data_IF_963179230075
#
_entry.id   IF_963179230075
#
_cell.length_a   1.000
_cell.length_b   1.000
_cell.length_c   1.000
_cell.angle_alpha   90.00
_cell.angle_beta   90.00
_cell.angle_gamma   90.00
#
_symmetry.space_group_name_H-M   'P 1'
#
loop_
_entity.id
_entity.type
_entity.pdbx_description
1 polymer ?
#
# COMPACT_ATOMS: atom_id res chain seq x y z
N UNK A 1 -16.72 0.42 42.74
CA UNK A 1 -15.48 1.23 41.83
C UNK A 1 -16.08 0.82 40.18
N UNK A 2 -16.65 2.27 39.53
CA UNK A 2 -17.41 1.51 38.01
C UNK A 2 -16.30 1.85 37.14
N UNK A 3 -15.34 0.87 36.65
CA UNK A 3 -14.63 0.81 35.75
C UNK A 3 -14.59 1.88 34.26
N UNK A 4 -13.80 2.61 34.31
CA UNK A 4 -13.83 3.44 33.12
C UNK A 4 -13.85 2.54 31.57
N UNK A 5 -14.94 2.33 30.92
CA UNK A 5 -15.09 1.54 30.13
C UNK A 5 -14.49 2.14 28.87
N UNK A 6 -13.09 1.78 28.61
CA UNK A 6 -12.40 2.69 27.85
C UNK A 6 -13.01 2.47 26.47
N UNK A 7 -13.37 3.73 25.78
CA UNK A 7 -13.86 3.76 24.57
C UNK A 7 -12.68 3.16 23.50
N UNK A 8 -13.29 2.58 22.26
CA UNK A 8 -12.46 2.33 21.01
C UNK A 8 -12.43 3.15 20.33
N UNK A 9 -11.36 3.40 19.43
CA UNK A 9 -11.63 4.49 18.01
C UNK A 9 -11.07 3.41 17.14
N UNK A 10 -11.62 3.47 15.83
CA UNK A 10 -11.51 2.43 14.63
C UNK A 10 -11.34 3.58 13.42
N UNK A 11 -10.79 4.07 12.75
CA UNK A 11 -10.43 4.77 11.82
C UNK A 11 -11.72 6.29 11.69
N UNK A 12 -11.12 6.45 13.12
CA UNK A 12 -11.91 7.97 13.27
C UNK A 12 -13.47 8.22 14.12
N UNK A 13 -13.65 6.63 14.24
CA UNK A 13 -15.24 6.40 14.82
C UNK A 13 -15.02 6.00 16.06
N UNK A 14 -15.52 6.33 17.19
CA UNK A 14 -15.45 5.94 18.33
C UNK A 14 -16.76 4.91 19.02
N UNK A 15 -16.00 4.09 19.09
CA UNK A 15 -17.20 3.19 20.16
C UNK A 15 -17.47 2.64 20.84
N UNK A 16 -18.66 2.82 21.44
CA UNK A 16 -18.87 2.62 22.71
C UNK A 16 -19.75 1.67 23.53
N UNK A 17 -20.08 1.37 24.81
CA UNK A 17 -20.76 0.09 25.00
C UNK A 17 -22.28 -0.29 24.54
N UNK A 18 -22.58 0.92 24.24
CA UNK A 18 -23.71 0.63 23.37
C UNK A 18 -24.11 0.08 21.71
N UNK A 19 -22.66 0.67 21.44
CA UNK A 19 -22.50 -0.17 19.69
C UNK A 19 -22.32 -1.33 20.04
N UNK A 20 -21.14 -1.72 20.90
CA UNK A 20 -21.23 -3.22 21.08
C UNK A 20 -22.24 -4.22 22.15
N UNK A 21 -22.90 -3.70 23.18
CA UNK A 21 -24.14 -4.40 23.14
C UNK A 21 -25.15 -4.25 21.66
N UNK A 22 -25.85 -3.34 20.74
CA UNK A 22 -26.07 -4.22 19.59
C UNK A 22 -25.52 -4.90 18.85
N UNK A 23 -24.29 -5.08 18.75
CA UNK A 23 -23.66 -5.77 18.18
C UNK A 23 -23.73 -7.13 18.20
N UNK A 24 -23.53 -7.19 19.44
CA UNK A 24 -23.84 -8.88 20.40
C UNK A 24 -25.06 -9.31 20.09
N UNK A 25 -25.90 -8.40 20.64
CA UNK A 25 -27.60 -8.61 19.67
C UNK A 25 -28.01 -9.56 18.53
N UNK A 26 -27.12 -8.15 17.68
CA UNK A 26 -27.47 -8.76 16.06
C UNK A 26 -26.85 -9.63 15.84
N UNK A 27 -25.63 -10.13 16.83
CA UNK A 27 -25.06 -11.55 16.16
C UNK A 27 -25.61 -12.81 16.71
N UNK A 28 -26.12 -12.41 17.87
CA UNK A 28 -27.02 -13.63 18.74
C UNK A 28 -28.31 -13.78 18.28
N UNK A 29 -29.42 -12.71 17.53
CA UNK A 29 -30.17 -13.04 16.40
C UNK A 29 -30.14 -13.75 15.02
N UNK A 30 -29.14 -13.29 14.91
CA UNK A 30 -28.49 -13.97 13.18
C UNK A 30 -27.37 -14.99 13.45
N UNK A 31 -27.27 -16.17 14.26
CA UNK A 31 -26.16 -17.09 14.28
C UNK A 31 -25.75 -17.63 12.81
N UNK A 32 -26.72 -17.85 11.72
CA UNK A 32 -26.47 -18.29 10.16
C UNK A 32 -25.78 -17.11 9.63
N UNK A 33 -25.26 -15.65 10.09
CA UNK A 33 -24.34 -14.82 9.10
C UNK A 33 -22.95 -15.24 9.77
N UNK A 34 -22.15 -14.82 8.32
CA UNK A 34 -20.58 -14.92 8.39
C UNK A 34 -19.71 -13.90 9.17
N UNK A 35 -19.09 -14.06 9.45
CA UNK A 35 -18.27 -12.64 10.20
C UNK A 35 -18.40 -11.47 8.81
N UNK A 36 -17.89 -11.56 7.22
CA UNK A 36 -18.22 -11.01 6.69
C UNK A 36 -19.68 -10.18 6.22
N UNK A 37 -20.69 -10.92 6.35
CA UNK A 37 -21.69 -10.25 6.24
C UNK A 37 -22.20 -9.49 7.66
N UNK A 38 -21.99 -10.03 8.72
CA UNK A 38 -21.69 -9.14 10.05
C UNK A 38 -21.22 -7.79 9.98
N UNK A 39 -20.06 -7.53 9.38
CA UNK A 39 -18.87 -6.76 8.72
C UNK A 39 -19.71 -5.74 7.95
N UNK A 40 -20.31 -5.88 6.96
CA UNK A 40 -21.08 -5.55 5.85
C UNK A 40 -22.48 -5.16 6.40
N UNK A 41 -23.22 -5.33 7.44
CA UNK A 41 -24.17 -5.53 8.02
C UNK A 41 -23.99 -4.01 8.96
N UNK A 42 -23.11 -4.17 10.07
CA UNK A 42 -22.36 -2.95 10.45
C UNK A 42 -21.86 -1.73 9.97
N UNK A 43 -21.25 -2.13 8.80
CA UNK A 43 -20.57 -0.58 7.69
C UNK A 43 -22.42 0.10 7.22
N UNK A 44 -23.29 -0.74 7.13
CA UNK A 44 -24.69 -0.23 6.73
C UNK A 44 -25.12 0.72 7.75
N UNK A 45 -25.21 0.12 9.13
CA UNK A 45 -25.74 0.28 9.87
C UNK A 45 -24.83 2.12 10.68
N UNK A 46 -24.10 1.83 10.16
CA UNK A 46 -23.10 2.60 11.00
C UNK A 46 -22.71 3.97 9.59
N UNK A 47 -23.10 3.49 8.39
CA UNK A 47 -23.24 4.35 7.16
C UNK A 47 -21.47 4.67 6.92
N UNK A 48 -20.94 2.86 6.78
CA UNK A 48 -19.33 3.60 7.35
C UNK A 48 -19.03 3.18 6.24
N UNK A 49 -18.50 4.37 5.23
CA UNK A 49 -18.73 3.88 3.41
C UNK A 49 -17.50 4.42 3.25
N UNK A 50 -16.30 4.45 2.40
CA UNK A 50 -15.60 5.30 1.41
C UNK A 50 -16.17 6.51 0.61
N UNK A 51 -15.38 7.22 0.30
CA UNK A 51 -15.71 8.34 -0.45
C UNK A 51 -16.35 8.09 -2.06
N UNK A 52 -16.21 6.54 -2.35
CA UNK A 52 -16.77 6.04 -3.69
C UNK A 52 -18.61 6.03 -3.01
N UNK A 53 -19.09 5.76 -2.21
CA UNK A 53 -19.86 5.13 -1.13
C UNK A 53 -19.54 3.18 -1.25
N UNK A 54 -18.33 3.00 -1.23
CA UNK A 54 -18.34 1.42 -0.79
C UNK A 54 -18.72 0.81 0.50
N UNK A 55 -19.12 -0.10 0.90
CA UNK A 55 -18.70 -0.14 2.56
C UNK A 55 -17.11 -0.31 2.90
N UNK A 56 -16.41 -0.07 3.97
CA UNK A 56 -15.51 -0.51 4.37
C UNK A 56 -15.50 -1.30 5.24
N UNK A 57 -15.92 -3.03 4.34
CA UNK A 57 -16.30 -3.92 5.14
C UNK A 57 -14.74 -4.25 5.85
N UNK A 58 -13.67 -4.34 5.50
CA UNK A 58 -12.20 -4.92 5.35
C UNK A 58 -11.59 -3.79 6.79
N UNK A 59 -12.42 -2.92 6.92
CA UNK A 59 -12.04 -1.86 8.76
C UNK A 59 -13.08 -2.52 9.83
N UNK A 60 -14.46 -3.03 9.18
CA UNK A 60 -15.14 -3.71 9.88
C UNK A 60 -14.89 -4.77 10.41
N UNK A 61 -14.11 -5.75 9.28
CA UNK A 61 -13.79 -6.64 9.93
C UNK A 61 -12.75 -6.84 10.99
N UNK A 62 -11.63 -5.84 11.00
CA UNK A 62 -10.89 -5.52 11.47
C UNK A 62 -11.26 -5.18 13.00
N UNK A 63 -11.99 -4.34 13.33
CA UNK A 63 -13.16 -3.86 14.46
C UNK A 63 -13.64 -5.29 15.37
N UNK A 64 -14.53 -5.98 14.36
CA UNK A 64 -14.56 -7.43 14.89
C UNK A 64 -13.60 -8.52 15.60
N UNK A 65 -12.84 -8.42 15.16
CA UNK A 65 -11.35 -9.31 14.98
C UNK A 65 -11.03 -8.34 16.67
N UNK A 66 -11.08 -7.12 16.79
CA UNK A 66 -10.23 -6.22 17.94
C UNK A 66 -10.82 -6.32 18.82
N UNK A 67 -12.69 -6.50 18.75
CA UNK A 67 -13.40 -6.82 19.87
C UNK A 67 -13.75 -7.85 20.48
N UNK A 68 -13.81 -8.83 19.23
CA UNK A 68 -13.32 -10.50 20.16
C UNK A 68 -12.27 -10.86 20.87
N UNK A 69 -11.09 -10.00 20.16
CA UNK A 69 -9.60 -10.49 21.15
C UNK A 69 -9.86 -9.65 22.47
N UNK A 70 -11.12 -8.57 22.50
CA UNK A 70 -10.53 -8.12 24.18
C UNK A 70 -11.90 -9.05 24.26
N UNK A 71 -12.64 -10.03 23.93
CA UNK A 71 -13.68 -10.12 24.59
C UNK A 71 -14.72 -9.48 25.34
N UNK A 72 -14.95 -8.44 24.31
CA UNK A 72 -16.32 -7.39 24.41
C UNK A 72 -17.57 -8.41 23.34
N UNK A 73 -17.05 -9.23 22.22
CA UNK A 73 -18.17 -9.18 21.53
C UNK A 73 -17.83 -10.61 21.24
N UNK A 74 -18.19 -12.15 20.87
CA UNK A 74 -18.49 -13.59 20.84
C UNK A 74 -18.83 -13.43 19.11
N UNK A 75 -17.77 -13.89 18.51
CA UNK A 75 -17.75 -14.11 16.87
C UNK A 75 -18.48 -15.25 16.69
N UNK A 76 -19.58 -15.78 15.40
CA UNK A 76 -19.26 -16.88 15.00
C UNK A 76 -18.16 -17.64 14.37
N UNK A 77 -18.08 -18.80 14.63
CA UNK A 77 -16.90 -19.77 13.94
C UNK A 77 -16.56 -19.51 12.52
N UNK A 78 -15.34 -19.29 12.17
CA UNK A 78 -14.81 -19.37 10.46
C UNK A 78 -15.59 -20.86 9.86
N UNK A 79 -16.14 -20.16 9.21
CA UNK A 79 -16.56 -21.29 8.50
C UNK A 79 -15.91 -21.88 7.53
N UNK A 80 -14.65 -21.85 7.25
CA UNK A 80 -13.13 -21.69 6.78
C UNK A 80 -11.94 -21.23 6.79
N UNK A 81 -11.37 -22.42 7.37
CA UNK A 81 -10.21 -22.01 7.58
C UNK A 81 -9.18 -21.34 6.30
N UNK A 82 -9.62 -20.23 5.85
CA UNK A 82 -9.02 -20.17 4.66
C UNK A 82 -7.32 -19.03 5.35
N UNK A 83 -6.52 -20.22 4.93
CA UNK A 83 -4.88 -19.77 4.94
C UNK A 83 -4.96 -19.33 3.56
N UNK A 84 -5.27 -17.72 3.15
CA UNK A 84 -4.66 -16.55 2.02
C UNK A 84 -3.50 -17.59 1.19
N UNK A 85 -3.37 -18.65 0.83
CA UNK A 85 -2.47 -19.15 0.11
C UNK A 85 -1.90 -17.75 -1.16
N UNK A 86 -0.93 -17.00 -1.06
CA UNK A 86 0.06 -15.60 -1.52
C UNK A 86 -0.57 -16.45 -3.07
N UNK A 87 -1.25 -15.70 -3.79
CA UNK A 87 -1.29 -16.45 -5.04
C UNK A 87 0.10 -16.47 -5.76
N UNK A 88 0.16 -18.30 -6.25
CA UNK A 88 1.22 -18.61 -6.24
C UNK A 88 1.62 -17.74 -8.13
N UNK A 89 2.77 -16.58 -8.44
CA UNK A 89 2.96 -16.21 -9.45
C UNK A 89 3.30 -17.24 -10.40
N UNK A 90 2.64 -17.37 -11.29
CA UNK A 90 3.41 -18.45 -12.55
C UNK A 90 4.72 -17.93 -12.69
N UNK A 91 5.46 -19.09 -12.52
CA UNK A 91 6.82 -18.52 -13.58
C UNK A 91 6.52 -18.63 -15.07
N UNK A 92 7.37 -18.13 -15.54
CA UNK A 92 6.66 -17.64 -16.93
C UNK A 92 7.44 -18.85 -18.08
N UNK A 93 6.66 -19.59 -18.65
CA UNK A 93 7.19 -20.54 -19.31
C UNK A 93 8.64 -20.65 -20.33
N UNK A 94 9.75 -21.46 -20.16
CA UNK A 94 10.95 -20.63 -21.09
C UNK A 94 11.64 -19.68 -20.69
N UNK A 95 11.05 -19.09 -19.33
CA UNK A 95 11.99 -17.83 -18.82
C UNK A 95 13.54 -18.31 -18.87
N UNK A 96 14.37 -17.62 -19.30
CA UNK A 96 16.17 -17.50 -19.32
C UNK A 96 16.49 -16.10 -18.39
N UNK A 97 16.99 -16.00 -17.37
CA UNK A 97 17.55 -15.08 -17.30
C UNK A 97 18.72 -14.49 -18.36
N UNK A 98 17.98 -12.97 -18.52
CA UNK A 98 19.07 -12.42 -19.70
C UNK A 98 20.47 -12.36 -18.82
N UNK A 99 21.34 -12.28 -19.53
CA UNK A 99 22.90 -12.01 -19.48
C UNK A 99 22.89 -10.51 -19.03
N UNK A 100 23.56 -9.73 -17.80
CA UNK A 100 23.93 -8.98 -17.91
C UNK A 100 24.20 -8.04 -18.59
N UNK A 101 23.87 -6.61 -18.48
CA UNK A 101 24.30 -6.04 -19.77
C UNK A 101 24.70 -4.02 -19.28
N UNK A 102 25.44 -3.54 -19.75
CA UNK A 102 25.29 -2.47 -19.47
C UNK A 102 25.58 -1.11 -20.33
N UNK A 103 24.67 0.01 -20.37
CA UNK A 103 24.65 1.10 -21.13
C UNK A 103 24.63 2.39 -20.61
N UNK A 104 24.77 3.39 -21.18
CA UNK A 104 24.31 4.89 -20.86
C UNK A 104 22.91 5.02 -20.72
N UNK A 105 22.02 6.02 -19.88
CA UNK A 105 21.00 6.40 -20.11
C UNK A 105 20.58 6.64 -21.60
N UNK A 106 21.00 7.42 -22.45
CA UNK A 106 20.99 7.90 -23.33
C UNK A 106 21.19 6.91 -25.02
N UNK A 107 21.65 5.82 -24.58
CA UNK A 107 21.85 4.91 -25.47
C UNK A 107 20.30 3.82 -25.29
N UNK A 108 19.64 4.18 -24.33
CA UNK A 108 18.61 3.26 -23.93
C UNK A 108 17.39 4.14 -24.14
N UNK A 109 17.74 5.56 -24.21
CA UNK A 109 16.36 6.49 -24.23
C UNK A 109 15.31 6.47 -25.51
N UNK A 110 14.70 6.85 -25.62
CA UNK A 110 13.32 6.88 -24.23
C UNK A 110 13.13 5.78 -23.54
N UNK A 111 13.28 5.96 -22.37
CA UNK A 111 12.76 4.97 -21.09
C UNK A 111 11.35 5.04 -21.30
N UNK A 112 10.19 3.90 -21.33
CA UNK A 112 8.46 4.30 -21.43
C UNK A 112 8.13 3.76 -19.99
N UNK A 113 7.14 4.21 -19.42
CA UNK A 113 6.56 2.85 -18.22
C UNK A 113 5.45 2.76 -19.25
N UNK A 114 4.84 1.37 -19.17
CA UNK A 114 3.66 1.12 -19.29
C UNK A 114 2.74 0.43 -18.18
N UNK A 115 1.68 1.36 -17.97
CA UNK A 115 0.32 0.55 -16.66
C UNK A 115 0.13 -0.40 -17.22
N UNK A 116 0.67 -1.49 -16.01
CA UNK A 116 0.14 -2.51 -16.11
C UNK A 116 -1.37 -2.97 -16.12
N UNK A 117 -1.99 -3.78 -17.19
CA UNK A 117 -3.20 -3.96 -17.47
C UNK A 117 -3.76 -5.67 -16.54
N UNK A 118 -4.31 -5.89 -15.66
CA UNK A 118 -4.56 -6.94 -15.27
C UNK A 118 -5.37 -7.76 -16.83
N UNK A 119 -4.44 -9.31 -16.28
CA UNK A 119 -4.14 -10.35 -17.41
C UNK A 119 -3.60 -10.25 -18.69
N UNK A 120 -2.79 -8.95 -18.71
CA UNK A 120 -1.83 -9.28 -19.70
C UNK A 120 -0.72 -9.98 -19.61
N UNK A 121 -0.03 -9.87 -20.94
CA UNK A 121 1.54 -10.45 -20.92
C UNK A 121 2.41 -9.73 -19.91
N UNK A 122 2.55 -8.49 -20.32
CA UNK A 122 2.99 -7.46 -19.15
C UNK A 122 2.75 -7.75 -18.00
N UNK A 123 1.69 -7.82 -17.55
CA UNK A 123 1.48 -8.06 -16.01
C UNK A 123 1.91 -9.24 -15.19
N UNK A 124 1.89 -10.20 -16.15
CA UNK A 124 2.41 -12.19 -15.62
C UNK A 124 3.84 -11.72 -15.45
N UNK A 125 4.97 -11.13 -16.47
CA UNK A 125 6.35 -10.54 -16.12
C UNK A 125 6.31 -9.98 -15.30
N UNK A 126 5.73 -8.16 -15.23
CA UNK A 126 5.91 -7.70 -14.18
C UNK A 126 5.76 -8.21 -12.85
N UNK A 127 4.50 -9.16 -12.29
CA UNK A 127 4.49 -9.72 -11.29
C UNK A 127 5.61 -10.70 -10.84
N UNK A 128 5.67 -11.80 -12.20
CA UNK A 128 7.30 -12.40 -11.96
C UNK A 128 8.50 -11.94 -11.30
N UNK A 129 8.98 -10.66 -12.06
CA UNK A 129 9.91 -10.46 -11.94
C UNK A 129 10.08 -9.45 -10.41
N UNK A 130 8.81 -8.72 -9.94
CA UNK A 130 8.77 -8.88 -8.70
C UNK A 130 8.63 -9.68 -7.24
N UNK A 131 8.40 -10.65 -7.90
CA UNK A 131 8.36 -12.08 -6.81
C UNK A 131 9.84 -12.71 -6.67
N UNK A 132 10.67 -12.58 -7.93
CA UNK A 132 11.38 -13.19 -7.86
C UNK A 132 12.50 -12.77 -7.13
N UNK A 133 12.89 -11.05 -8.06
CA UNK A 133 14.09 -10.36 -7.85
C UNK A 133 14.02 -9.02 -6.77
N UNK A 134 12.40 -9.12 -6.58
CA UNK A 134 12.49 -8.02 -5.46
C UNK A 134 12.56 -8.68 -4.14
N UNK A 135 13.32 -7.98 -3.22
CA UNK A 135 13.42 -8.73 -1.75
C UNK A 135 12.04 -8.27 -0.63
N UNK A 136 11.51 -7.83 -0.68
CA UNK A 136 9.58 -7.89 -0.47
C UNK A 136 8.38 -8.87 -1.09
N UNK A 137 9.28 -9.26 -2.17
CA UNK A 137 8.30 -10.40 -3.07
C UNK A 137 7.11 -9.36 -4.05
N UNK A 138 6.12 -9.95 -4.36
CA UNK A 138 5.17 -9.40 -4.72
C UNK A 138 3.80 -9.50 -4.29
N UNK A 139 3.50 -8.34 -3.76
CA UNK A 139 2.13 -7.90 -3.10
C UNK A 139 1.00 -6.91 -3.53
N UNK A 140 0.05 -7.06 -4.20
CA UNK A 140 -0.69 -5.91 -4.11
C UNK A 140 -2.19 -5.98 -2.94
N UNK A 141 -2.06 -4.91 -2.33
CA UNK A 141 -3.22 -4.86 -1.35
C UNK A 141 -3.89 -3.18 -2.03
N UNK A 142 -5.58 -3.46 -2.11
CA UNK A 142 -6.23 -2.21 -2.28
C UNK A 142 -6.10 -1.24 -3.49
N UNK A 143 -5.95 -0.40 -3.49
CA UNK A 143 -5.95 0.32 -4.93
C UNK A 143 -4.58 0.71 -5.10
N UNK A 144 -3.67 0.37 -6.24
CA UNK A 144 -2.31 0.02 -6.64
C UNK A 144 -2.62 0.75 -8.14
N UNK A 145 -1.03 0.98 -8.42
CA UNK A 145 -1.04 0.98 -10.04
C UNK A 145 0.19 0.56 -10.41
N UNK A 146 0.40 -0.09 -11.01
CA UNK A 146 2.04 -1.36 -11.44
C UNK A 146 2.38 -0.44 -12.86
N UNK A 147 3.61 -0.44 -12.75
CA UNK A 147 4.50 0.33 -13.95
C UNK A 147 5.52 -0.73 -14.40
N UNK A 148 5.76 -1.31 -15.64
CA UNK A 148 6.69 -2.21 -16.17
C UNK A 148 7.50 -1.29 -17.67
N UNK A 149 8.72 -1.25 -17.02
CA UNK A 149 9.74 -0.53 -17.74
C UNK A 149 10.06 -0.74 -18.79
N UNK A 150 10.26 0.06 -19.86
CA UNK A 150 11.15 -0.30 -20.94
C UNK A 150 12.05 0.49 -21.70
N UNK A 151 13.23 0.19 -22.41
CA UNK A 151 13.73 0.62 -22.59
C UNK A 151 13.60 1.30 -24.26
N UNK A 152 14.15 2.17 -25.38
CA UNK A 152 13.76 2.00 -26.72
C UNK A 152 13.56 0.82 -27.57
N UNK A 153 14.26 0.02 -27.39
CA UNK A 153 13.91 -1.25 -27.92
C UNK A 153 12.86 -2.09 -27.71
N UNK A 154 11.78 -1.82 -25.98
CA UNK A 154 10.99 -2.54 -25.65
C UNK A 154 12.04 -3.45 -24.54
N UNK A 155 13.00 -3.45 -24.22
CA UNK A 155 13.87 -4.55 -23.26
C UNK A 155 12.87 -4.10 -21.52
N UNK A 156 12.12 -4.93 -21.31
CA UNK A 156 12.40 -4.80 -19.68
C UNK A 156 13.60 -4.72 -18.90
N UNK A 157 13.04 -2.63 -18.36
CA UNK A 157 14.56 -2.79 -17.66
C UNK A 157 14.50 -2.69 -15.87
N UNK A 158 13.07 -2.29 -15.41
CA UNK A 158 12.74 -2.43 -14.17
C UNK A 158 10.86 -2.16 -14.16
N UNK A 159 10.54 -2.53 -12.69
CA UNK A 159 9.76 -2.62 -12.19
C UNK A 159 9.03 -1.48 -10.66
N UNK A 160 8.09 -0.91 -10.91
CA UNK A 160 7.39 -0.27 -10.09
C UNK A 160 5.77 -0.47 -9.81
N UNK A 161 5.46 -0.34 -8.08
CA UNK A 161 4.40 -0.47 -7.67
C UNK A 161 4.28 0.45 -6.93
N UNK A 162 3.02 0.91 -6.90
CA UNK A 162 2.36 2.24 -5.98
C UNK A 162 1.30 1.70 -5.79
N UNK A 163 0.46 1.72 -4.23
CA UNK A 163 -0.36 1.17 -3.54
C UNK A 163 -0.82 2.44 -2.40
N UNK A 164 -1.91 1.71 -1.67
CA UNK A 164 -2.19 3.34 -0.88
C UNK A 164 -1.39 3.12 0.22
N UNK A 165 -1.19 4.55 1.07
CA UNK A 165 -0.36 5.31 1.51
C UNK A 165 -0.60 4.26 3.01
N UNK A 166 0.54 4.10 3.66
CA UNK A 166 0.30 3.88 5.18
C UNK A 166 -0.26 4.72 6.03
N UNK A 167 -0.90 4.11 7.03
CA UNK A 167 -2.34 4.63 7.91
C UNK A 167 -2.01 5.71 8.89
N UNK A 168 -0.88 5.29 9.27
CA UNK A 168 0.46 6.58 10.27
C UNK A 168 1.67 6.25 9.94
N UNK A 169 1.92 7.25 9.49
CA UNK A 169 3.53 7.82 9.59
C UNK A 169 4.05 8.84 9.94
N UNK A 170 4.30 9.17 10.95
CA UNK A 170 4.81 10.06 12.34
C UNK A 170 5.51 11.06 11.16
N UNK A 171 6.17 10.61 10.34
CA UNK A 171 7.50 11.69 9.81
C UNK A 171 6.82 12.50 8.54
N UNK A 172 5.84 12.06 7.73
CA UNK A 172 5.15 12.50 6.88
C UNK A 172 4.01 13.33 7.58
N UNK A 173 3.29 12.96 8.48
CA UNK A 173 2.40 14.06 8.96
C UNK A 173 2.60 15.09 9.26
N UNK A 174 3.96 14.87 10.10
CA UNK A 174 4.50 16.26 10.48
C UNK A 174 4.92 17.12 9.64
N UNK A 175 5.71 16.28 8.15
CA UNK A 175 5.80 17.18 6.96
C UNK A 175 4.93 18.20 6.35
N UNK A 176 3.59 16.97 6.86
CA UNK A 176 2.63 18.14 5.69
C UNK A 176 1.67 18.46 7.10
N UNK A 177 2.02 19.06 8.31
CA UNK A 177 1.49 19.91 9.38
C UNK A 177 0.09 18.72 9.40
N UNK A 178 -0.26 17.84 9.55
CA UNK A 178 -1.70 17.18 9.54
C UNK A 178 -1.74 16.09 10.96
N UNK A 179 -2.84 16.90 11.81
CA UNK A 179 -3.73 16.42 13.01
C UNK A 179 -3.73 14.91 12.67
N UNK A 180 -4.51 14.12 13.26
CA UNK A 180 -4.60 12.80 13.36
C UNK A 180 -6.54 13.50 12.48
N UNK A 181 -6.67 14.11 12.68
CA UNK A 181 -8.35 14.60 11.65
C UNK A 181 -7.91 14.54 10.12
N UNK A 182 -7.45 15.84 9.84
CA UNK A 182 -6.64 15.91 8.32
C UNK A 182 -6.33 14.92 7.89
N UNK A 183 -5.04 13.74 8.21
CA UNK A 183 -4.71 12.60 8.27
C UNK A 183 -5.58 11.76 7.53
N UNK A 184 -7.20 11.24 8.27
CA UNK A 184 -8.34 10.98 7.76
C UNK A 184 -8.55 11.49 6.86
N UNK A 185 -8.79 12.88 6.32
CA UNK A 185 -9.49 13.02 5.46
C UNK A 185 -8.60 13.38 4.29
N UNK A 186 -7.50 13.33 4.15
CA UNK A 186 -6.71 13.60 2.91
C UNK A 186 -5.55 12.55 2.92
N UNK A 187 -5.53 11.58 3.58
CA UNK A 187 -4.62 10.45 3.17
C UNK A 187 -4.96 10.06 2.08
N UNK A 188 -5.96 9.82 1.51
CA UNK A 188 -6.58 9.09 0.02
C UNK A 188 -5.72 9.50 -1.16
N UNK A 189 -5.32 11.04 -1.12
CA UNK A 189 -4.50 11.91 -1.63
C UNK A 189 -2.82 11.43 -2.12
N UNK A 190 -2.76 10.45 -1.00
CA UNK A 190 -0.99 10.08 -1.07
C UNK A 190 -1.07 8.76 -1.05
N UNK A 191 -0.32 8.15 -2.19
CA UNK A 191 0.25 7.28 -2.56
C UNK A 191 1.77 6.52 -2.60
N UNK A 192 1.39 5.41 -1.94
CA UNK A 192 3.05 4.64 -1.77
C UNK A 192 3.94 3.63 -2.70
N UNK A 193 5.06 3.95 -2.68
CA UNK A 193 6.15 3.52 -3.93
C UNK A 193 6.24 2.28 -3.34
N UNK A 194 5.51 1.14 -3.20
CA UNK A 194 5.74 0.10 -2.78
C UNK A 194 6.45 -1.24 -3.02
N UNK A 195 6.92 -1.13 -3.87
CA UNK A 195 7.89 -1.53 -4.59
C UNK A 195 8.43 -1.00 -5.99
N UNK A 196 9.97 -1.14 -6.05
CA UNK A 196 10.89 -0.50 -6.91
C UNK A 196 12.32 -1.41 -7.27
N UNK A 197 12.20 -1.95 -8.55
CA UNK A 197 13.02 -2.49 -8.88
C UNK A 197 13.24 -2.48 -10.39
N UNK A 198 14.92 -2.32 -10.56
CA UNK A 198 15.70 -2.40 -11.37
C UNK A 198 16.05 -3.34 -11.50
N UNK A 199 16.12 -4.31 -13.04
CA UNK A 199 15.99 -5.67 -12.88
C UNK A 199 17.70 -5.93 -13.07
N UNK A 200 17.99 -7.00 -12.51
CA UNK A 200 19.09 -7.54 -12.14
C UNK A 200 20.42 -7.39 -13.04
N UNK A 201 19.84 -7.73 -14.58
CA UNK A 201 20.85 -7.92 -15.54
C UNK A 201 21.29 -6.35 -15.91
N UNK A 202 20.68 -5.48 -15.79
CA UNK A 202 20.43 -3.95 -16.22
C UNK A 202 21.33 -3.24 -15.34
N UNK A 203 22.25 -2.45 -15.77
CA UNK A 203 23.66 -1.69 -15.43
C UNK A 203 23.41 -0.07 -15.86
N UNK A 204 22.55 0.06 -16.09
CA UNK A 204 22.05 2.00 -16.55
C UNK A 204 22.21 2.81 -15.35
N UNK A 205 23.35 3.94 -15.20
CA UNK A 205 23.45 4.78 -14.37
C UNK A 205 22.21 5.63 -14.61
N UNK A 206 21.71 6.44 -13.12
CA UNK A 206 20.93 7.21 -13.44
C UNK A 206 19.28 6.62 -14.20
N UNK A 207 19.47 5.17 -14.33
CA UNK A 207 18.22 4.70 -14.79
C UNK A 207 16.85 4.89 -13.43
N UNK A 208 17.31 4.29 -12.45
CA UNK A 208 16.32 4.53 -11.52
C UNK A 208 15.68 5.87 -10.95
N UNK A 209 16.45 6.75 -11.04
CA UNK A 209 15.86 8.45 -10.18
C UNK A 209 15.04 8.71 -11.82
N UNK A 210 15.39 8.46 -13.44
CA UNK A 210 14.87 9.12 -14.55
C UNK A 210 13.30 7.65 -14.49
N UNK A 211 12.99 6.54 -14.12
CA UNK A 211 11.98 6.08 -14.12
C UNK A 211 11.01 6.60 -12.54
N UNK A 212 11.41 6.46 -11.58
CA UNK A 212 11.23 7.72 -10.74
C UNK A 212 10.68 8.76 -11.43
N UNK A 213 11.22 9.70 -11.57
CA UNK A 213 10.97 11.06 -12.51
C UNK A 213 9.37 10.86 -13.02
N UNK A 214 9.54 9.57 -14.20
CA UNK A 214 8.72 8.95 -15.81
C UNK A 214 7.76 9.37 -14.57
N UNK A 215 7.58 7.95 -13.65
CA UNK A 215 6.10 7.61 -12.50
C UNK A 215 5.29 8.89 -12.07
N UNK A 216 6.18 10.03 -11.34
CA UNK A 216 6.13 11.29 -10.70
C UNK A 216 5.32 11.56 -11.77
N UNK A 217 5.50 12.04 -13.54
CA UNK A 217 4.72 12.90 -14.50
C UNK A 217 3.24 11.97 -14.45
N UNK A 218 3.00 10.81 -14.52
CA UNK A 218 1.93 10.25 -14.96
C UNK A 218 1.18 9.71 -14.03
N UNK A 219 1.41 9.39 -12.87
CA UNK A 219 1.02 8.83 -11.64
C UNK A 219 -0.79 9.34 -11.20
N UNK A 220 -0.71 10.63 -11.12
CA UNK A 220 -1.84 11.05 -10.71
C UNK A 220 -3.12 10.90 -11.97
N UNK A 221 -2.47 11.10 -13.15
CA UNK A 221 -3.53 11.17 -14.22
C UNK A 221 -3.88 9.32 -14.41
N UNK A 222 -2.87 8.15 -14.67
CA UNK A 222 -3.45 7.01 -14.15
C UNK A 222 -3.99 6.13 -12.59
N UNK A 223 -3.58 7.43 -12.12
CA UNK A 223 -4.28 6.89 -10.55
C UNK A 223 -6.09 7.52 -11.03
N UNK A 224 -6.08 8.63 -11.24
CA UNK A 224 -7.61 9.48 -11.58
C UNK A 224 -8.30 8.11 -12.69
N UNK A 225 -8.02 7.87 -13.67
CA UNK A 225 -8.63 6.50 -14.42
C UNK A 225 -9.12 5.71 -13.84
N UNK A 226 -8.11 5.07 -12.98
CA UNK A 226 -8.33 3.79 -12.06
C UNK A 226 -9.09 3.70 -11.21
N UNK A 227 -9.36 4.95 -10.27
CA UNK A 227 -9.34 5.53 -9.02
C UNK A 227 -10.64 6.63 -8.79
N UNK A 228 -11.25 7.25 -10.19
CA UNK A 228 -11.65 8.88 -10.17
C UNK A 228 -11.11 9.71 -8.87
N UNK A 229 -10.20 9.56 -8.27
CA UNK A 229 -9.56 10.57 -7.22
C UNK A 229 -8.13 11.09 -7.49
N UNK A 230 -7.54 12.05 -7.23
CA UNK A 230 -5.95 12.50 -7.80
C UNK A 230 -4.92 12.04 -6.95
N UNK A 231 -3.55 12.34 -6.86
CA UNK A 231 -2.45 12.25 -6.03
C UNK A 231 -2.07 13.10 -5.90
N UNK A 232 -1.78 14.06 -4.69
CA UNK A 232 -1.07 14.78 -4.36
C UNK A 232 0.11 14.74 -3.77
N UNK A 233 0.34 13.69 -3.27
CA UNK A 233 1.52 13.26 -2.50
C UNK A 233 1.95 11.52 -2.80
N UNK A 234 3.66 11.56 -3.06
CA UNK A 234 4.00 9.84 -3.51
C UNK A 234 4.86 10.34 -1.80
N UNK A 235 4.85 8.93 -1.05
CA UNK A 235 5.26 8.36 -0.16
C UNK A 235 6.09 7.13 -0.70
N UNK A 236 7.58 6.93 0.28
CA UNK A 236 8.03 5.58 0.23
C UNK A 236 8.78 5.30 1.40
N UNK A 237 9.50 4.11 1.50
CA UNK A 237 10.07 3.68 2.70
C UNK A 237 11.34 2.95 2.49
N UNK A 238 12.40 3.50 2.68
CA UNK A 238 13.77 3.13 2.14
C UNK A 238 14.21 2.29 3.32
N UNK A 239 14.11 0.57 3.35
CA UNK A 239 15.39 -0.40 4.21
C UNK A 239 16.70 0.59 4.01
N UNK A 240 17.19 1.11 5.25
CA UNK A 240 18.26 2.00 5.19
C UNK A 240 19.71 0.80 5.31
N UNK A 241 19.67 -0.48 5.82
CA UNK A 241 20.27 -1.83 5.74
C UNK A 241 20.91 -2.22 4.78
N UNK A 242 19.85 -1.62 3.56
CA UNK A 242 20.14 -2.49 2.37
C UNK A 242 20.29 -1.32 0.90
N UNK A 243 19.56 0.22 1.33
CA UNK A 243 19.45 1.00 0.57
C UNK A 243 19.88 2.35 0.88
N UNK A 244 20.46 3.41 0.29
CA UNK A 244 20.59 4.30 0.73
C UNK A 244 19.89 5.55 0.05
N UNK A 245 18.77 5.12 -0.75
CA UNK A 245 17.70 6.44 -0.87
C UNK A 245 18.46 6.95 -2.39
N UNK A 246 19.51 7.00 -2.74
CA UNK A 246 19.87 7.50 -3.53
C UNK A 246 18.91 8.41 -4.73
N UNK A 247 18.97 7.26 -5.11
CA UNK A 247 17.82 7.14 -6.34
C UNK A 247 16.23 7.95 -6.29
N UNK A 248 15.53 8.14 -4.89
CA UNK A 248 14.88 8.88 -4.19
C UNK A 248 15.13 10.77 -4.71
N UNK A 249 16.31 10.56 -4.09
CA UNK A 249 16.82 11.79 -3.75
C UNK A 249 17.20 12.78 -4.93
N UNK A 250 17.77 11.81 -6.05
CA UNK A 250 17.88 12.27 -7.31
C UNK A 250 17.02 12.85 -8.29
N UNK A 251 15.80 11.71 -7.72
CA UNK A 251 14.81 12.54 -8.30
C UNK A 251 13.75 12.94 -7.66
N UNK A 252 13.91 14.11 -6.32
CA UNK A 252 13.70 15.43 -5.97
C UNK A 252 12.52 14.88 -4.82
N UNK A 253 12.84 13.59 -4.43
CA UNK A 253 12.15 13.54 -3.10
C UNK A 253 12.98 13.86 -2.15
N UNK A 254 11.88 14.48 -0.58
CA UNK A 254 12.55 14.94 0.16
C UNK A 254 12.50 13.91 1.30
N UNK A 255 13.53 13.53 2.20
CA UNK A 255 13.71 12.19 2.96
C UNK A 255 12.80 13.50 4.88
N UNK A 256 12.04 12.98 4.70
CA UNK A 256 11.74 13.32 6.18
C UNK A 256 11.41 13.13 7.00
N UNK A 257 12.56 11.84 7.43
CA UNK A 257 12.69 11.13 8.83
C UNK A 257 12.83 9.44 8.60
N UNK A 258 12.24 9.61 9.78
CA UNK A 258 12.65 7.96 10.08
C UNK A 258 11.61 7.13 10.49
N UNK A 259 10.79 6.04 10.38
CA UNK A 259 9.88 5.07 11.22
C UNK A 259 10.61 4.55 12.52
N UNK A 260 9.65 4.12 13.14
CA UNK A 260 10.67 3.82 15.15
C UNK A 260 10.29 2.46 14.88
N UNK A 261 10.90 1.60 13.71
CA UNK A 261 11.73 0.44 13.96
C UNK A 261 10.15 -0.29 14.23
N UNK A 262 8.98 -0.39 14.57
CA UNK A 262 8.09 -0.76 15.07
C UNK A 262 6.84 -2.04 14.03
N UNK A 263 6.49 -2.63 14.54
CA UNK A 263 5.51 -3.68 13.44
C UNK A 263 4.35 -3.05 13.82
N UNK A 264 3.25 -3.21 12.98
CA UNK A 264 1.59 -2.76 12.67
C UNK A 264 1.14 -3.89 13.74
N UNK A 265 1.42 -5.14 13.68
CA UNK A 265 0.68 -6.14 14.84
C UNK A 265 1.70 -6.11 15.76
N UNK A 266 2.83 -5.92 15.96
CA UNK A 266 3.78 -6.46 17.00
C UNK A 266 3.05 -4.90 18.48
N UNK A 267 2.03 -5.35 19.62
CA UNK A 267 1.95 -4.53 20.17
C UNK A 267 2.53 -4.94 21.85
N UNK A 268 3.49 -5.75 21.79
CA UNK A 268 4.13 -6.38 23.01
C UNK A 268 5.12 -5.66 22.85
N UNK A 269 5.89 -5.17 21.51
CA UNK A 269 7.13 -4.56 21.52
C UNK A 269 8.31 -5.38 20.79
N UNK A 270 7.96 -6.45 20.54
CA UNK A 270 8.97 -7.90 20.69
C UNK A 270 9.45 -8.27 18.90
N UNK A 271 9.37 -7.23 18.44
CA UNK A 271 9.55 -7.56 16.72
C UNK A 271 10.18 -6.02 16.17
N UNK A 272 12.18 -6.13 16.19
CA UNK A 272 12.57 -5.44 15.79
C UNK A 272 12.09 -5.33 14.13
N UNK A 273 11.73 -4.08 13.75
CA UNK A 273 11.52 -4.18 12.45
C UNK A 273 12.78 -2.99 11.99
N UNK A 274 13.41 -3.35 10.63
CA UNK A 274 14.14 -2.45 10.06
C UNK A 274 13.91 -0.81 10.44
N UNK A 275 14.45 -0.02 10.87
CA UNK A 275 14.31 1.05 10.45
C UNK A 275 14.16 2.12 9.33
N UNK A 276 13.40 2.50 8.78
CA UNK A 276 13.53 3.13 7.33
C UNK A 276 13.27 4.58 6.78
N UNK A 277 14.34 5.18 6.34
CA UNK A 277 13.98 6.27 5.82
C UNK A 277 12.11 6.72 5.06
N UNK A 278 11.89 7.68 5.40
CA UNK A 278 10.76 8.02 4.68
C UNK A 278 11.25 8.81 4.00
N UNK A 279 10.97 8.96 2.68
CA UNK A 279 10.74 10.16 1.33
C UNK A 279 9.38 10.38 0.89
N UNK A 280 9.30 11.56 0.93
CA UNK A 280 7.89 12.41 0.10
C UNK A 280 8.45 12.94 -1.17
N UNK A 281 6.99 12.99 -1.89
CA UNK A 281 7.42 14.12 -3.18
C UNK A 281 6.04 14.61 -3.00
N UNK A 282 6.17 15.18 -3.91
CA UNK A 282 5.33 16.74 -4.09
C UNK A 282 4.77 16.53 -5.40
N UNK A 283 4.12 15.80 -5.92
CA UNK A 283 3.31 16.09 -7.39
C UNK A 283 2.53 16.95 -7.52
N UNK A 284 1.47 17.90 -7.12
CA UNK A 284 1.35 19.43 -7.32
C UNK A 284 2.55 20.40 -7.77
N UNK A 285 3.71 20.47 -6.45
CA UNK A 285 4.24 21.33 -7.27
C UNK A 285 5.39 21.42 -8.51
N UNK A 286 5.08 20.52 -9.11
CA UNK A 286 5.47 20.07 -10.32
C UNK A 286 4.90 20.70 -11.56
N UNK A 287 3.28 20.38 -11.11
CA UNK A 287 2.22 21.15 -12.14
C UNK A 287 2.55 22.93 -12.45
N UNK A 288 2.96 23.62 -11.37
CA UNK A 288 2.97 24.82 -11.47
C UNK A 288 4.62 25.38 -11.72
N UNK A 289 5.15 24.71 -12.15
CA UNK A 289 6.38 24.98 -12.96
C UNK A 289 6.30 24.59 -14.69
#
# INVERSE_FOLDING_TARGET
MVGVESEITVQGRRIGAGDVAWLQGWIDENPGLSRKQIARDLCRRWDWVDRRGRLKDFAARSLLLKLESRGRVKLPALRTQFRRKRPKVSELEGWEEPSMWVASLGQIAPVRLEKVQAGSAGAKRWAFYLERYHYLGFRVVGENVGYLAHDREGRDVGCLLFGAAAWRCAPRDRRLGWSSVERQERLWSVVNNTRFLILPWVRVKHLASCLLGEAARRIDVDWRQSYGHGVDWLETFVDRERFRGSCYRAANWECVGQTQGRSRQDREHQLQVPIKDVYLYDVKRRRSR
#
